data_IF_012145062303
#
_entry.id   IF_012145062303
#
_cell.length_a   1.000
_cell.length_b   1.000
_cell.length_c   1.000
_cell.angle_alpha   90.00
_cell.angle_beta   90.00
_cell.angle_gamma   90.00
#
_symmetry.space_group_name_H-M   'P 1'
#
loop_
_entity.id
_entity.type
_entity.pdbx_description
1 polymer ?
#
# COMPACT_ATOMS: atom_id res chain seq x y z
N UNK A 1 14.95 32.15 -19.00
CA UNK A 1 14.19 30.79 -18.67
C UNK A 1 14.85 29.59 -19.14
N UNK A 2 15.08 28.72 -18.20
CA UNK A 2 15.27 27.41 -18.57
C UNK A 2 14.24 26.63 -19.40
N UNK A 3 14.06 25.98 -20.09
CA UNK A 3 12.78 25.08 -21.11
C UNK A 3 12.02 24.07 -19.28
N UNK A 4 10.93 24.44 -19.62
CA UNK A 4 10.56 23.88 -18.16
C UNK A 4 10.63 22.43 -17.99
N UNK A 5 10.44 21.61 -19.08
CA UNK A 5 10.57 20.14 -19.25
C UNK A 5 12.08 19.56 -19.22
N UNK A 6 13.29 20.55 -19.56
CA UNK A 6 14.55 20.43 -19.19
C UNK A 6 14.63 20.34 -17.70
N UNK A 7 14.12 21.12 -16.58
CA UNK A 7 14.04 21.50 -15.48
C UNK A 7 12.99 20.12 -14.99
N UNK A 8 12.09 19.70 -15.60
CA UNK A 8 11.33 18.31 -14.86
C UNK A 8 12.16 17.48 -14.88
N UNK A 9 13.16 17.11 -16.25
CA UNK A 9 13.71 16.13 -16.06
C UNK A 9 14.67 16.05 -15.56
N UNK A 10 15.71 17.14 -14.84
CA UNK A 10 16.44 17.27 -13.62
C UNK A 10 15.93 16.83 -12.46
N UNK A 11 14.60 17.47 -12.29
CA UNK A 11 14.01 16.89 -10.99
C UNK A 11 14.15 15.53 -10.67
N UNK A 12 13.81 14.75 -11.93
CA UNK A 12 13.14 13.27 -11.78
C UNK A 12 14.22 12.45 -11.85
N UNK A 13 15.51 13.10 -11.99
CA UNK A 13 17.00 12.76 -12.13
C UNK A 13 17.34 12.26 -10.44
N UNK A 14 16.58 12.66 -9.40
CA UNK A 14 16.88 12.76 -7.64
C UNK A 14 15.84 11.25 -7.65
N UNK A 15 14.93 10.89 -8.88
CA UNK A 15 13.86 10.05 -8.00
C UNK A 15 14.35 8.58 -8.14
N UNK A 16 13.70 7.73 -7.21
CA UNK A 16 14.37 6.91 -7.75
C UNK A 16 14.10 5.76 -9.06
N UNK A 17 14.55 4.80 -9.56
CA UNK A 17 13.94 4.20 -10.72
C UNK A 17 12.85 3.57 -10.52
N UNK A 18 12.05 4.02 -11.92
CA UNK A 18 10.63 3.18 -11.61
C UNK A 18 10.69 2.15 -12.12
N UNK A 19 12.08 1.63 -12.84
CA UNK A 19 12.01 0.87 -14.34
C UNK A 19 13.24 -0.10 -13.74
N UNK A 20 13.51 -1.53 -14.27
CA UNK A 20 14.84 -2.17 -14.07
C UNK A 20 14.81 -3.41 -13.12
N UNK A 21 13.46 -3.26 -11.91
CA UNK A 21 13.00 -4.64 -11.25
C UNK A 21 13.90 -4.25 -10.06
N UNK A 22 15.03 -3.51 -9.51
CA UNK A 22 15.47 -3.40 -8.21
C UNK A 22 14.64 -2.38 -7.22
N UNK A 23 13.71 -1.98 -7.55
CA UNK A 23 12.95 -0.88 -6.56
C UNK A 23 11.82 -1.56 -5.94
N UNK A 24 12.29 -2.61 -4.78
CA UNK A 24 11.24 -3.55 -4.40
C UNK A 24 9.95 -2.92 -3.76
N UNK A 25 10.17 -1.69 -3.56
CA UNK A 25 8.82 -0.92 -2.57
C UNK A 25 8.09 0.29 -3.63
N UNK A 26 7.06 0.52 -3.47
CA UNK A 26 6.13 1.72 -4.07
C UNK A 26 6.10 1.58 -5.35
N UNK A 27 6.59 0.71 -5.86
CA UNK A 27 6.36 0.53 -8.18
C UNK A 27 6.08 -0.67 -8.09
N UNK A 28 5.71 -1.15 -9.37
CA UNK A 28 5.54 -1.78 -10.06
C UNK A 28 6.01 -2.70 -11.00
N UNK A 29 6.74 -2.87 -11.45
CA UNK A 29 7.39 -2.81 -12.82
C UNK A 29 7.22 -4.23 -13.55
N UNK A 30 6.82 -4.20 -15.16
CA UNK A 30 6.30 -5.04 -16.09
C UNK A 30 7.53 -5.59 -16.01
N UNK A 31 8.53 -4.39 -16.27
CA UNK A 31 9.80 -5.42 -17.39
C UNK A 31 9.44 -4.94 -18.65
N UNK A 32 8.73 -4.49 -19.52
CA UNK A 32 8.29 -4.03 -20.69
C UNK A 32 7.89 -2.36 -21.00
N UNK A 33 8.92 -2.16 -21.67
CA UNK A 33 8.64 -0.62 -22.27
C UNK A 33 7.73 -0.45 -22.85
N UNK A 34 6.62 -1.51 -23.71
CA UNK A 34 5.57 -1.20 -24.42
C UNK A 34 4.52 -0.81 -24.00
N UNK A 35 4.18 -1.52 -22.33
CA UNK A 35 3.27 -1.49 -21.51
C UNK A 35 3.19 0.77 -20.90
N UNK A 36 4.91 0.42 -20.80
CA UNK A 36 4.94 1.99 -20.64
C UNK A 36 4.67 3.24 -21.55
N UNK A 37 4.97 2.44 -23.11
CA UNK A 37 4.43 3.56 -24.33
C UNK A 37 2.90 3.74 -24.25
N UNK A 38 2.40 2.95 -23.91
CA UNK A 38 0.84 2.72 -24.24
C UNK A 38 0.57 3.63 -23.35
N UNK A 39 0.78 3.48 -21.88
CA UNK A 39 0.32 4.28 -20.64
C UNK A 39 0.62 5.55 -21.16
N UNK A 40 1.80 6.08 -20.76
CA UNK A 40 1.84 7.46 -21.26
C UNK A 40 0.79 8.31 -22.41
N UNK A 41 0.95 7.32 -23.59
CA UNK A 41 0.17 8.10 -24.81
C UNK A 41 -1.72 8.21 -24.39
N UNK A 42 -1.68 7.11 -23.55
CA UNK A 42 -3.78 7.10 -23.51
C UNK A 42 -3.75 8.08 -22.15
N UNK A 43 -2.25 8.63 -21.31
CA UNK A 43 -3.01 9.69 -20.36
C UNK A 43 -2.76 10.81 -20.78
N UNK A 44 -1.69 11.00 -21.59
CA UNK A 44 -1.50 12.28 -22.65
C UNK A 44 -2.69 12.61 -23.34
N UNK A 45 -3.49 11.37 -23.91
CA UNK A 45 -4.56 11.97 -25.06
C UNK A 45 -5.99 12.70 -24.12
N UNK A 46 -5.86 12.30 -22.72
CA UNK A 46 -7.54 12.38 -22.09
C UNK A 46 -6.58 13.32 -20.86
N UNK A 47 -5.44 13.80 -21.19
CA UNK A 47 -4.89 14.52 -20.29
C UNK A 47 -6.37 16.46 -19.80
N UNK A 48 -7.07 16.80 -20.85
CA UNK A 48 -8.32 17.59 -20.81
C UNK A 48 -8.87 16.91 -19.96
N UNK A 49 -9.26 15.84 -20.11
CA UNK A 49 -10.63 15.22 -19.94
C UNK A 49 -10.91 15.26 -18.31
N UNK A 50 -12.10 14.99 -17.74
CA UNK A 50 -12.44 14.88 -16.24
C UNK A 50 -13.70 13.54 -16.53
N UNK A 51 -13.80 13.14 -15.03
CA UNK A 51 -15.01 12.33 -15.00
C UNK A 51 -15.87 12.85 -13.91
N UNK A 52 -15.91 13.88 -13.66
CA UNK A 52 -16.82 14.77 -13.23
C UNK A 52 -18.53 14.32 -13.40
N UNK A 53 -18.65 14.59 -14.63
CA UNK A 53 -19.88 14.33 -15.58
C UNK A 53 -19.53 13.35 -16.53
N UNK A 54 -20.82 12.17 -16.50
CA UNK A 54 -20.61 11.12 -17.34
C UNK A 54 -21.03 11.66 -18.39
N UNK A 55 -22.04 12.49 -18.58
CA UNK A 55 -22.63 12.99 -19.69
C UNK A 55 -21.96 14.11 -20.86
N UNK A 56 -21.21 14.50 -20.07
CA UNK A 56 -20.13 15.62 -21.29
C UNK A 56 -18.99 14.48 -21.24
N UNK A 57 -18.14 13.38 -20.75
CA UNK A 57 -17.27 12.54 -21.12
C UNK A 57 -17.82 11.30 -21.18
N UNK A 58 -18.45 10.63 -21.91
CA UNK A 58 -19.19 9.45 -21.61
C UNK A 58 -17.95 8.13 -21.99
N UNK A 59 -17.20 8.54 -22.64
CA UNK A 59 -15.67 7.44 -22.96
C UNK A 59 -14.96 7.27 -22.06
N UNK A 60 -15.33 7.94 -20.67
CA UNK A 60 -14.36 7.88 -19.26
C UNK A 60 -15.50 7.29 -18.58
N UNK A 61 -16.75 7.14 -18.44
CA UNK A 61 -17.88 5.93 -18.00
C UNK A 61 -17.58 5.14 -18.78
N UNK A 62 -17.79 4.64 -20.17
CA UNK A 62 -17.23 3.71 -20.60
C UNK A 62 -16.21 2.80 -20.15
N UNK A 63 -15.26 3.64 -20.01
CA UNK A 63 -13.36 2.71 -19.14
C UNK A 63 -13.88 2.03 -18.00
N UNK A 64 -14.41 3.30 -17.11
CA UNK A 64 -14.30 2.37 -15.83
C UNK A 64 -15.60 1.64 -15.84
N UNK A 65 -16.66 1.38 -16.04
CA UNK A 65 -17.12 0.40 -16.28
C UNK A 65 -16.77 -0.86 -17.19
N UNK A 66 -15.85 -0.99 -17.92
CA UNK A 66 -15.22 -2.25 -18.50
C UNK A 66 -14.21 -2.43 -17.86
N UNK A 67 -13.37 -1.61 -16.85
CA UNK A 67 -12.10 -1.98 -15.72
C UNK A 67 -12.88 -2.59 -14.81
N UNK A 68 -13.99 -2.34 -14.35
CA UNK A 68 -15.14 -2.96 -13.46
C UNK A 68 -15.54 -4.28 -13.79
N UNK A 69 -15.94 -4.25 -14.87
CA UNK A 69 -16.39 -5.74 -15.61
C UNK A 69 -15.06 -6.64 -15.99
N UNK A 70 -13.89 -6.22 -16.17
CA UNK A 70 -12.76 -7.34 -16.21
C UNK A 70 -12.10 -7.69 -14.69
N UNK A 71 -12.16 -6.69 -13.67
CA UNK A 71 -12.00 -6.99 -12.13
C UNK A 71 -13.00 -7.80 -11.68
N UNK A 72 -14.87 -7.63 -11.72
CA UNK A 72 -15.70 -8.40 -11.76
C UNK A 72 -15.32 -10.08 -12.19
N UNK A 73 -14.75 -10.31 -13.72
CA UNK A 73 -14.25 -11.32 -14.13
C UNK A 73 -13.23 -12.03 -13.66
N UNK A 74 -12.67 -11.43 -13.09
CA UNK A 74 -11.23 -11.97 -12.25
C UNK A 74 -11.41 -12.27 -11.07
N UNK A 75 -12.58 -11.70 -10.06
CA UNK A 75 -12.34 -12.06 -8.39
C UNK A 75 -13.45 -13.03 -8.33
N UNK A 76 -14.26 -13.54 -9.53
CA UNK A 76 -15.22 -14.54 -9.31
C UNK A 76 -16.25 -13.72 -8.51
N UNK A 77 -16.77 -12.55 -9.44
CA UNK A 77 -17.75 -11.45 -8.89
C UNK A 77 -19.45 -11.89 -9.37
N UNK A 78 -20.04 -12.21 -8.58
CA UNK A 78 -21.84 -12.35 -9.02
C UNK A 78 -22.08 -11.39 -10.44
N UNK A 79 -23.17 -11.76 -10.98
CA UNK A 79 -23.67 -10.98 -12.10
C UNK A 79 -24.15 -9.23 -11.87
N UNK A 80 -24.87 -9.54 -10.42
CA UNK A 80 -25.54 -8.24 -9.55
C UNK A 80 -24.21 -6.79 -9.03
N UNK A 81 -22.52 -7.61 -9.06
CA UNK A 81 -21.37 -6.84 -8.78
C UNK A 81 -21.69 -5.65 -9.10
N UNK A 82 -21.19 -4.42 -8.68
CA UNK A 82 -20.94 -3.10 -9.21
C UNK A 82 -19.18 -2.45 -8.55
N UNK A 83 -18.97 -1.69 -8.98
CA UNK A 83 -17.69 -0.98 -8.91
C UNK A 83 -18.09 0.69 -9.25
N UNK A 84 -16.87 1.29 -8.37
CA UNK A 84 -16.34 2.38 -8.51
C UNK A 84 -14.76 2.63 -8.96
N UNK A 85 -14.28 3.63 -10.22
CA UNK A 85 -13.08 3.46 -10.42
C UNK A 85 -12.80 4.52 -9.10
N UNK A 86 -11.98 4.63 -8.26
CA UNK A 86 -11.18 5.55 -7.18
C UNK A 86 -9.90 6.07 -7.54
N UNK A 87 -9.11 6.63 -6.71
CA UNK A 87 -7.73 7.50 -6.86
C UNK A 87 -6.70 6.52 -6.59
N UNK A 88 -7.01 5.60 -5.72
CA UNK A 88 -5.95 4.59 -5.21
C UNK A 88 -6.55 3.84 -4.00
N UNK A 89 -5.73 2.33 -3.49
CA UNK A 89 -6.37 1.80 -2.51
C UNK A 89 -6.78 2.63 -0.65
N UNK A 90 -5.72 3.48 -1.44
CA UNK A 90 -6.54 4.06 0.42
C UNK A 90 -7.68 5.11 0.07
N UNK A 91 -8.26 5.43 -1.22
CA UNK A 91 -9.85 5.99 -1.41
C UNK A 91 -10.74 4.89 -1.29
N UNK A 92 -10.43 3.78 -1.88
CA UNK A 92 -11.62 2.50 -2.25
C UNK A 92 -11.84 2.24 -0.70
N UNK A 93 -10.65 2.21 0.70
CA UNK A 93 -10.77 1.86 1.90
C UNK A 93 -11.40 2.77 2.10
N UNK A 94 -11.23 3.90 2.58
CA UNK A 94 -12.15 5.06 3.05
C UNK A 94 -13.61 5.20 2.50
N UNK A 95 -13.86 4.63 1.10
CA UNK A 95 -15.13 4.73 0.43
C UNK A 95 -15.98 3.42 1.05
N UNK A 96 -15.19 2.34 1.38
CA UNK A 96 -15.45 1.10 2.25
C UNK A 96 -16.28 1.11 3.41
N UNK A 97 -15.00 2.10 4.01
CA UNK A 97 -15.69 2.07 5.62
C UNK A 97 -16.65 3.03 5.74
N UNK A 98 -17.01 4.42 5.10
CA UNK A 98 -18.03 5.17 4.56
C UNK A 98 -18.88 4.75 4.57
N UNK A 99 -19.37 3.52 3.36
CA UNK A 99 -20.47 2.99 2.90
C UNK A 99 -20.54 2.17 4.13
N UNK A 100 -20.15 1.64 4.70
CA UNK A 100 -20.47 0.67 5.64
C UNK A 100 -21.39 1.56 7.18
N UNK A 101 -20.31 2.55 7.82
CA UNK A 101 -21.22 3.10 8.30
C UNK A 101 -22.12 3.73 8.09
N UNK A 102 -22.75 4.48 7.02
CA UNK A 102 -23.41 5.17 6.46
C UNK A 102 -25.12 3.78 5.95
N UNK A 103 -24.49 2.99 5.69
CA UNK A 103 -25.58 2.02 5.71
C UNK A 103 -26.47 1.52 7.17
N UNK A 104 -25.80 2.19 8.41
CA UNK A 104 -25.81 1.63 9.75
C UNK A 104 -26.19 2.65 10.38
N UNK A 105 -27.33 3.76 9.76
CA UNK A 105 -27.17 5.10 10.78
C UNK A 105 -27.67 5.15 12.00
N UNK A 106 -28.68 3.78 12.59
CA UNK A 106 -29.37 3.34 14.18
C UNK A 106 -27.68 3.33 14.72
N UNK A 107 -26.60 2.66 14.16
CA UNK A 107 -25.50 2.46 15.17
C UNK A 107 -24.46 4.04 14.96
N UNK A 108 -24.71 4.52 16.72
CA UNK A 108 -23.97 6.05 17.29
C UNK A 108 -22.68 5.74 17.35
N UNK A 109 -22.05 4.65 17.69
CA UNK A 109 -20.89 4.39 17.92
C UNK A 109 -20.19 3.42 16.87
N UNK A 110 -20.31 3.38 15.61
CA UNK A 110 -19.98 2.52 14.86
C UNK A 110 -18.39 1.98 14.91
N UNK A 111 -17.92 0.70 14.79
CA UNK A 111 -16.94 0.05 14.74
C UNK A 111 -16.72 -0.64 13.45
N UNK A 112 -15.21 -1.32 13.73
CA UNK A 112 -14.76 -2.01 12.53
C UNK A 112 -13.69 -2.78 13.12
N UNK A 113 -13.89 -4.18 12.98
CA UNK A 113 -12.84 -5.24 13.19
C UNK A 113 -12.13 -5.57 12.68
N UNK A 114 -10.96 -5.43 12.59
CA UNK A 114 -9.87 -5.91 11.56
C UNK A 114 -8.51 -6.50 12.10
N UNK A 115 -7.59 -7.62 11.44
CA UNK A 115 -6.12 -7.53 11.88
C UNK A 115 -5.17 -6.95 12.01
N UNK A 116 -4.36 -6.90 13.31
CA UNK A 116 -3.24 -6.11 13.93
C UNK A 116 -2.51 -4.99 12.58
N UNK A 117 -2.52 -6.92 11.27
CA UNK A 117 -2.20 -6.88 10.05
C UNK A 117 -2.42 -5.85 9.06
N UNK A 118 -3.65 -5.65 8.73
CA UNK A 118 -4.67 -5.04 8.29
C UNK A 118 -3.42 -3.46 7.98
N UNK A 119 -3.97 -2.67 6.59
CA UNK A 119 -3.53 -1.54 5.82
C UNK A 119 -3.63 -0.16 7.14
N UNK A 120 -2.48 0.41 6.74
CA UNK A 120 -3.36 1.76 7.52
C UNK A 120 -3.84 2.79 7.13
N UNK A 121 -4.30 2.22 5.59
CA UNK A 121 -5.62 3.09 5.37
C UNK A 121 -7.03 3.08 5.87
N UNK A 122 -7.12 1.77 7.02
CA UNK A 122 -8.21 2.02 7.80
C UNK A 122 -8.29 2.17 9.19
N UNK A 123 -6.73 3.04 9.89
CA UNK A 123 -6.91 3.50 10.54
C UNK A 123 -7.38 4.93 10.36
N UNK A 124 -6.81 5.64 9.04
CA UNK A 124 -6.76 6.53 8.44
C UNK A 124 -8.67 6.65 8.32
N UNK A 125 -9.21 5.85 7.92
CA UNK A 125 -10.91 6.10 8.24
C UNK A 125 -11.20 6.19 9.00
N UNK A 126 -10.87 4.86 10.28
CA UNK A 126 -11.36 5.34 11.44
C UNK A 126 -11.04 6.69 12.13
N UNK A 127 -10.31 7.31 11.91
CA UNK A 127 -9.50 8.97 12.15
C UNK A 127 -10.82 9.81 11.35
N UNK A 128 -10.84 9.64 10.35
CA UNK A 128 -11.86 10.59 9.70
C UNK A 128 -13.32 10.20 9.57
N UNK A 129 -13.85 9.22 9.52
CA UNK A 129 -14.96 9.23 9.89
C UNK A 129 -15.94 8.65 11.08
N UNK A 130 -15.00 8.62 12.62
CA UNK A 130 -15.40 8.41 13.98
C UNK A 130 -15.65 7.04 13.61
N UNK A 131 -15.15 6.02 13.38
CA UNK A 131 -14.77 4.74 13.46
C UNK A 131 -14.17 4.16 13.98
N UNK A 132 -14.54 3.23 15.21
CA UNK A 132 -13.51 3.11 16.35
C UNK A 132 -12.89 1.38 15.54
N UNK A 133 -11.43 1.43 15.30
CA UNK A 133 -10.90 0.23 15.27
C UNK A 133 -10.41 -0.67 16.18
N UNK A 134 -11.27 -1.37 15.86
CA UNK A 134 -11.34 -3.08 16.83
C UNK A 134 -10.08 -3.75 16.41
N UNK A 135 -8.92 -4.01 16.53
CA UNK A 135 -7.29 -4.43 16.72
C UNK A 135 -7.66 -5.58 17.26
N UNK A 136 -7.23 -6.75 16.07
CA UNK A 136 -7.44 -8.37 16.41
C UNK A 136 -5.85 -8.57 16.34
N UNK A 137 -5.38 -9.36 17.58
CA UNK A 137 -3.76 -10.01 17.40
C UNK A 137 -3.73 -10.93 16.46
N UNK A 138 -2.85 -11.14 15.47
CA UNK A 138 -2.84 -11.98 14.28
C UNK A 138 -1.82 -13.24 15.01
N UNK A 139 -1.62 -14.88 14.79
CA UNK A 139 -1.54 -16.12 14.54
C UNK A 139 0.30 -15.98 14.76
N UNK A 140 0.87 -16.82 14.69
CA UNK A 140 1.99 -16.79 14.52
C UNK A 140 2.70 -17.22 13.19
N UNK A 141 1.69 -17.72 12.34
CA UNK A 141 1.45 -17.59 10.45
C UNK A 141 1.53 -16.37 10.35
N UNK A 142 1.45 -14.89 10.76
CA UNK A 142 1.37 -13.22 10.47
C UNK A 142 -0.55 -13.58 9.96
N UNK A 143 -1.45 -14.50 10.53
CA UNK A 143 -3.12 -14.28 9.52
C UNK A 143 -3.72 -13.85 10.77
N UNK A 144 -4.70 -13.53 10.46
CA UNK A 144 -5.89 -13.22 11.71
C UNK A 144 -6.64 -14.16 11.65
N UNK A 145 -7.18 -14.66 13.52
CA UNK A 145 -7.34 -15.45 14.15
C UNK A 145 -9.52 -15.67 13.71
N UNK A 146 -9.87 -16.59 13.23
CA UNK A 146 -11.08 -16.49 12.77
C UNK A 146 -12.09 -16.09 14.18
N UNK A 147 -11.67 -16.66 14.91
CA UNK A 147 -12.55 -16.96 16.55
C UNK A 147 -12.27 -16.11 16.91
N UNK A 148 -10.99 -15.33 17.26
CA UNK A 148 -10.90 -14.02 17.71
C UNK A 148 -11.35 -12.93 17.12
N UNK A 149 -11.27 -13.09 16.06
CA UNK A 149 -12.61 -12.09 14.95
C UNK A 149 -13.60 -12.06 15.25
N UNK A 150 -14.34 -13.04 15.16
CA UNK A 150 -15.44 -13.56 15.72
C UNK A 150 -16.30 -13.21 16.94
N UNK A 151 -15.24 -13.28 17.98
CA UNK A 151 -15.39 -12.75 19.38
C UNK A 151 -15.33 -11.38 19.38
N UNK A 152 -14.65 -10.48 18.64
CA UNK A 152 -14.70 -9.00 19.01
C UNK A 152 -15.51 -8.06 18.24
N UNK A 153 -16.62 -9.03 16.98
CA UNK A 153 -18.10 -8.56 16.73
C UNK A 153 -18.63 -8.09 17.88
N UNK A 154 -19.58 -7.19 17.30
CA UNK A 154 -21.00 -7.11 18.50
C UNK A 154 -21.75 -5.92 17.44
N UNK A 155 -22.66 -5.63 18.19
CA UNK A 155 -24.10 -5.05 17.60
C UNK A 155 -23.52 -3.74 16.77
N UNK A 156 -22.95 -2.66 17.63
CA UNK A 156 -22.31 -1.67 17.04
C UNK A 156 -20.98 -2.12 15.67
N UNK A 157 -20.82 -3.28 15.61
CA UNK A 157 -20.26 -3.24 14.41
C UNK A 157 -20.54 -3.36 12.91
N UNK A 158 -19.98 -2.20 12.26
CA UNK A 158 -20.47 -2.28 10.60
C UNK A 158 -19.61 -2.98 9.83
N UNK A 159 -18.20 -3.18 10.19
CA UNK A 159 -17.75 -3.82 8.93
C UNK A 159 -16.37 -4.62 9.78
N UNK A 160 -16.09 -5.57 9.06
CA UNK A 160 -15.22 -6.98 9.26
C UNK A 160 -14.30 -6.49 8.07
N UNK A 161 -12.91 -6.74 8.01
CA UNK A 161 -11.68 -6.61 7.57
C UNK A 161 -10.67 -7.70 7.65
N UNK A 162 -10.50 -8.22 6.01
CA UNK A 162 -9.58 -9.30 5.74
C UNK A 162 -8.88 -8.48 4.54
N UNK A 163 -7.60 -10.08 4.49
CA UNK A 163 -6.47 -9.12 4.06
C UNK A 163 -5.98 -9.83 2.45
N UNK A 164 -5.80 -10.02 1.18
CA UNK A 164 -5.59 -10.43 0.42
C UNK A 164 -4.39 -10.13 -0.69
N UNK A 165 -3.30 -10.36 -0.04
CA UNK A 165 -2.95 -10.48 1.49
C UNK A 165 -2.45 -9.23 2.08
N UNK A 166 -1.98 -9.47 3.42
CA UNK A 166 -1.59 -8.36 4.74
C UNK A 166 -0.09 -8.11 3.80
N UNK A 167 0.05 -6.34 3.78
CA UNK A 167 0.99 -5.59 3.33
C UNK A 167 2.48 -5.81 4.18
N UNK A 168 2.43 -6.40 5.27
CA UNK A 168 3.38 -6.75 6.19
C UNK A 168 4.32 -7.82 5.51
N UNK A 169 3.51 -9.19 5.90
CA UNK A 169 3.68 -10.37 5.70
C UNK A 169 3.90 -10.90 4.11
N UNK A 170 2.84 -10.52 3.45
CA UNK A 170 2.36 -11.17 1.83
C UNK A 170 1.48 -12.63 2.45
N UNK A 171 0.63 -12.85 3.52
CA UNK A 171 0.03 -13.85 3.52
C UNK A 171 -1.63 -13.54 3.47
N UNK A 172 -2.58 -14.01 2.86
CA UNK A 172 -3.74 -13.99 2.47
C UNK A 172 -4.79 -14.39 3.85
N UNK A 173 -5.08 -13.90 4.86
CA UNK A 173 -6.01 -14.05 5.92
C UNK A 173 -6.96 -14.97 5.55
N UNK A 174 -7.56 -15.97 6.84
CA UNK A 174 -8.63 -16.95 6.42
C UNK A 174 -10.12 -16.27 5.98
N UNK A 175 -10.13 -15.68 4.76
CA UNK A 175 -11.16 -14.76 4.63
C UNK A 175 -12.73 -15.74 4.68
N UNK A 176 -12.45 -17.15 4.23
CA UNK A 176 -13.59 -17.84 4.24
C UNK A 176 -14.43 -17.63 5.36
N UNK A 177 -13.78 -18.33 6.66
CA UNK A 177 -14.40 -17.91 7.87
C UNK A 177 -14.51 -16.98 8.57
N UNK A 178 -13.61 -15.42 8.65
CA UNK A 178 -14.49 -14.01 8.64
C UNK A 178 -15.46 -14.31 7.90
N UNK A 179 -15.62 -14.51 6.88
CA UNK A 179 -16.55 -14.04 6.31
C UNK A 179 -18.21 -14.38 6.40
N UNK A 180 -18.13 -15.53 7.05
CA UNK A 180 -18.81 -16.58 7.24
C UNK A 180 -19.53 -15.86 9.01
N UNK A 181 -18.91 -15.84 9.28
CA UNK A 181 -18.60 -15.18 10.91
C UNK A 181 -19.65 -13.70 10.84
N UNK A 182 -19.09 -12.80 10.23
CA UNK A 182 -19.80 -11.67 9.66
C UNK A 182 -21.13 -11.87 8.99
N UNK A 183 -21.54 -12.40 8.41
CA UNK A 183 -22.41 -12.83 7.52
C UNK A 183 -23.94 -13.41 8.10
N UNK A 184 -23.03 -14.57 9.41
CA UNK A 184 -24.08 -14.72 10.47
C UNK A 184 -24.46 -13.35 11.18
N UNK A 185 -24.09 -12.47 11.46
CA UNK A 185 -24.46 -11.13 12.20
C UNK A 185 -24.72 -10.10 11.25
N UNK A 186 -25.02 -10.09 9.89
CA UNK A 186 -25.53 -9.57 8.93
C UNK A 186 -24.72 -8.47 9.19
N UNK A 187 -23.13 -8.53 9.40
CA UNK A 187 -21.92 -7.49 9.19
C UNK A 187 -21.42 -7.67 7.76
N UNK A 188 -21.10 -5.86 7.38
CA UNK A 188 -20.53 -6.33 5.86
C UNK A 188 -18.83 -6.65 6.03
N UNK A 189 -18.36 -7.59 5.18
CA UNK A 189 -17.14 -8.14 5.09
C UNK A 189 -16.37 -7.67 3.88
N UNK A 190 -15.15 -6.87 4.23
CA UNK A 190 -14.50 -6.65 3.45
C UNK A 190 -13.08 -6.94 3.21
N UNK A 191 -12.66 -7.44 1.80
CA UNK A 191 -11.32 -7.75 1.71
C UNK A 191 -10.79 -6.85 0.96
N UNK A 192 -9.33 -6.40 1.36
CA UNK A 192 -8.49 -5.79 0.85
C UNK A 192 -7.45 -6.28 -0.09
N UNK A 193 -7.81 -6.13 -0.91
CA UNK A 193 -6.76 -7.26 -2.27
C UNK A 193 -6.53 -5.92 -3.23
N UNK A 194 -6.76 -4.88 -2.77
CA UNK A 194 -5.39 -4.10 -3.38
C UNK A 194 -3.70 -4.28 -3.88
N UNK A 195 -3.39 -5.56 -3.34
CA UNK A 195 -1.87 -5.96 -3.68
C UNK A 195 -2.71 -7.45 -4.49
N UNK A 196 -3.14 -8.05 -3.93
CA UNK A 196 -3.67 -9.29 -4.65
C UNK A 196 -4.40 -9.60 -5.26
N UNK A 197 -5.62 -8.03 -5.94
CA UNK A 197 -6.34 -8.49 -7.16
C UNK A 197 -5.79 -8.98 -8.35
N UNK A 198 -5.03 -8.54 -8.29
CA UNK A 198 -4.66 -8.59 -9.88
C UNK A 198 -3.60 -9.65 -10.51
N UNK A 199 -3.14 -10.41 -9.18
CA UNK A 199 -1.84 -11.66 -9.37
C UNK A 199 -2.19 -12.74 -8.58
N UNK A 200 -3.33 -12.60 -7.63
CA UNK A 200 -3.63 -14.15 -6.54
C UNK A 200 -4.44 -14.55 -7.25
N UNK A 201 -5.78 -14.07 -8.11
CA UNK A 201 -5.98 -15.22 -9.29
C UNK A 201 -5.69 -15.80 -10.29
N UNK A 202 -4.05 -15.30 -10.41
CA UNK A 202 -3.39 -15.98 -11.88
C UNK A 202 -2.53 -16.88 -11.21
N UNK A 203 -1.85 -16.86 -10.00
CA UNK A 203 -1.42 -17.92 -8.65
C UNK A 203 -2.07 -19.33 -8.85
N UNK A 204 -3.43 -18.77 -8.56
CA UNK A 204 -4.30 -20.27 -8.75
C UNK A 204 -4.32 -21.05 -10.09
N UNK A 205 -4.53 -20.64 -11.10
CA UNK A 205 -4.40 -20.80 -12.51
C UNK A 205 -2.93 -21.43 -12.74
N UNK A 206 -2.10 -21.29 -11.93
CA UNK A 206 -0.54 -21.49 -11.94
C UNK A 206 -0.22 -22.69 -11.09
N UNK A 207 -1.46 -22.94 -10.75
CA UNK A 207 -1.64 -24.18 -9.85
C UNK A 207 -1.04 -24.01 -8.26
N UNK A 208 -0.62 -22.63 -8.02
CA UNK A 208 -0.29 -22.38 -6.57
C UNK A 208 -1.74 -22.48 -5.45
N UNK A 209 -1.14 -22.95 -4.50
CA UNK A 209 -2.24 -23.07 -3.28
C UNK A 209 -2.26 -21.34 -2.58
N UNK A 210 -3.47 -20.74 -2.71
CA UNK A 210 -3.68 -19.42 -2.00
C UNK A 210 -5.12 -19.86 -1.24
N UNK A 211 -5.25 -19.56 -0.35
CA UNK A 211 -6.34 -19.44 0.20
C UNK A 211 -7.85 -19.02 -0.70
N UNK A 212 -8.90 -19.64 -0.24
CA UNK A 212 -10.02 -18.67 -0.91
C UNK A 212 -10.03 -17.39 -0.33
N UNK A 213 -10.55 -16.64 -1.10
CA UNK A 213 -10.94 -15.29 -0.93
C UNK A 213 -11.48 -13.94 -1.80
N UNK A 214 -11.81 -14.71 -2.91
CA UNK A 214 -12.63 -14.08 -3.98
C UNK A 214 -13.94 -14.09 -3.61
N UNK A 215 -15.12 -13.07 -4.19
CA UNK A 215 -16.70 -13.15 -4.18
C UNK A 215 -17.21 -14.90 -4.36
N UNK A 216 -16.42 -15.95 -4.65
CA UNK A 216 -16.65 -16.64 -4.55
C UNK A 216 -16.95 -17.48 -3.12
N UNK A 217 -16.19 -16.74 -2.12
CA UNK A 217 -16.52 -16.79 -0.52
C UNK A 217 -17.55 -16.34 -0.63
N UNK A 218 -18.93 -17.17 -0.07
CA UNK A 218 -20.08 -16.37 0.70
C UNK A 218 -19.75 -15.08 1.84
N UNK A 219 -20.95 -14.41 1.90
CA UNK A 219 -20.50 -13.33 2.95
C UNK A 219 -19.34 -12.29 2.40
N UNK A 220 -18.39 -12.24 1.87
CA UNK A 220 -17.46 -11.20 1.11
C UNK A 220 -18.57 -9.86 0.34
N UNK A 221 -18.53 -8.73 0.84
CA UNK A 221 -19.98 -7.79 0.62
C UNK A 221 -18.47 -6.84 -0.65
N UNK A 222 -17.46 -6.48 -0.64
CA UNK A 222 -17.11 -5.82 -1.44
C UNK A 222 -15.36 -5.95 -1.24
N UNK A 223 -14.78 -5.47 -2.01
CA UNK A 223 -13.03 -5.48 -2.60
C UNK A 223 -13.02 -4.60 -3.11
N UNK A 224 -11.44 -4.30 -2.57
CA UNK A 224 -10.41 -2.88 -2.87
C UNK A 224 -9.49 -3.66 -3.26
N UNK A 225 -9.25 -2.93 -4.84
CA UNK A 225 -8.04 -3.67 -5.76
C UNK A 225 -7.66 -2.59 -6.54
N UNK A 226 -6.17 -2.67 -6.47
CA UNK A 226 -5.08 -1.42 -7.07
C UNK A 226 -5.18 -1.96 -8.71
N UNK A 227 -5.10 -0.84 -9.22
CA UNK A 227 -4.74 -1.41 -10.50
C UNK A 227 -3.62 -0.67 -10.68
N UNK A 228 -2.81 0.08 -10.39
CA UNK A 228 -1.35 0.91 -10.42
C UNK A 228 -0.44 0.15 -9.81
N UNK A 229 -1.39 -1.10 -9.14
CA UNK A 229 -0.18 -2.40 -8.54
C UNK A 229 0.23 -3.49 -9.99
N UNK A 230 -0.24 -4.40 -9.35
CA UNK A 230 -0.02 -5.65 -10.42
C UNK A 230 -0.84 -5.58 -11.36
N UNK A 231 -1.58 -4.67 -11.45
CA UNK A 231 -2.08 -4.39 -12.90
C UNK A 231 -0.98 -3.46 -14.04
N UNK A 232 0.08 -3.07 -13.36
CA UNK A 232 0.87 -2.20 -13.69
C UNK A 232 0.75 -1.23 -14.70
N UNK A 233 -1.43 -0.07 -14.04
CA UNK A 233 -1.55 0.70 -14.58
C UNK A 233 -0.82 2.39 -13.86
N UNK A 234 -1.02 3.09 -14.87
CA UNK A 234 -0.39 4.68 -14.41
C UNK A 234 -0.64 4.77 -12.71
N UNK A 235 -0.08 5.74 -12.33
CA UNK A 235 -0.56 5.87 -10.75
C UNK A 235 -1.99 6.69 -10.98
N UNK A 236 -3.05 6.59 -9.82
CA UNK A 236 -3.85 7.28 -9.28
C UNK A 236 -5.67 6.43 -10.33
N UNK A 237 -5.22 5.12 -10.08
CA UNK A 237 -6.98 4.10 -10.12
C UNK A 237 -6.27 3.48 -9.58
N UNK A 238 -7.87 3.02 -8.77
CA UNK A 238 -7.81 1.47 -8.26
C UNK A 238 -9.58 1.70 -8.20
N UNK A 239 -10.02 0.13 -7.94
CA UNK A 239 -11.27 0.15 -7.84
C UNK A 239 -11.50 -0.56 -6.49
N UNK A 240 -13.05 0.19 -6.30
CA UNK A 240 -13.96 -0.43 -4.97
C UNK A 240 -15.15 -1.27 -5.54
N UNK A 241 -15.12 -2.96 -5.76
CA UNK A 241 -16.21 -3.27 -5.69
C UNK A 241 -17.36 -3.85 -4.80
N UNK A 242 -18.26 -4.26 -5.21
CA UNK A 242 -19.41 -4.23 -4.18
C UNK A 242 -20.06 -5.79 -4.99
N UNK A 243 -20.35 -6.55 -4.16
CA UNK A 243 -21.10 -8.20 -4.63
C UNK A 243 -22.34 -7.38 -5.07
N UNK A 244 -23.26 -6.01 -5.01
CA UNK A 244 -24.25 -5.55 -5.29
C UNK A 244 -24.58 -4.20 -5.20
N UNK A 245 -25.27 -3.84 -6.09
CA UNK A 245 -25.71 -2.07 -6.02
C UNK A 245 -26.32 -1.93 -5.18
N UNK A 246 -27.24 -2.65 -3.77
CA UNK A 246 -27.76 -2.19 -2.63
C UNK A 246 -26.69 -1.81 -1.67
N UNK A 247 -25.39 -2.75 -1.73
CA UNK A 247 -24.39 -2.66 -0.75
C UNK A 247 -23.55 -1.20 -0.98
N UNK A 248 -23.40 -0.85 -2.97
CA UNK A 248 -22.63 0.11 -2.73
C UNK A 248 -24.02 1.67 -2.49
N UNK A 249 -24.89 1.14 -2.50
CA UNK A 249 -25.66 2.64 -2.85
C UNK A 249 -25.05 3.57 -1.49
N UNK A 250 -25.05 3.58 -0.29
CA UNK A 250 -24.55 4.28 0.93
C UNK A 250 -22.87 4.99 0.49
N UNK A 251 -22.44 4.62 -0.52
CA UNK A 251 -21.19 5.08 -1.05
C UNK A 251 -21.35 6.46 -1.60
N UNK A 252 -22.90 6.18 -2.40
CA UNK A 252 -23.14 7.33 -3.04
C UNK A 252 -23.07 8.94 -2.79
N UNK A 253 -22.81 9.95 -3.14
CA UNK A 253 -23.22 11.33 -2.53
C UNK A 253 -23.91 11.65 -3.64
N UNK A 254 -25.16 12.90 -2.97
CA UNK A 254 -25.60 13.47 -4.11
C UNK A 254 -26.08 14.65 -3.22
N UNK A 255 -26.01 15.51 -4.01
CA UNK A 255 -26.42 17.74 -2.87
C UNK A 255 -27.41 17.96 -4.20
N UNK A 256 -28.49 18.35 -3.65
CA UNK A 256 -29.27 19.78 -4.31
C UNK A 256 -29.59 20.66 -4.07
N UNK A 257 -29.39 21.05 -2.32
CA UNK A 257 -29.66 21.75 -1.56
C UNK A 257 -28.51 23.06 -1.64
N UNK A 258 -27.81 23.39 -3.07
CA UNK A 258 -27.05 25.00 -2.99
C UNK A 258 -27.27 25.27 -4.23
N UNK A 259 -26.57 26.79 -4.28
CA UNK A 259 -27.22 27.15 -5.46
C UNK A 259 -26.51 27.02 -7.27
N UNK A 260 -25.32 25.92 -6.81
CA UNK A 260 -25.11 25.52 -8.12
C UNK A 260 -25.81 24.58 -9.00
N UNK A 261 -24.72 23.54 -9.57
CA UNK A 261 -25.65 22.40 -10.36
C UNK A 261 -25.41 21.29 -9.36
N UNK A 262 -26.97 20.32 -9.84
CA UNK A 262 -26.97 19.39 -8.92
C UNK A 262 -25.32 18.55 -8.89
N UNK A 263 -25.04 18.23 -7.54
CA UNK A 263 -23.85 17.55 -7.18
C UNK A 263 -24.02 16.16 -7.06
N UNK A 264 -23.62 15.05 -8.30
CA UNK A 264 -23.22 13.68 -8.12
C UNK A 264 -21.97 13.31 -7.58
N UNK A 265 -21.69 12.45 -6.62
CA UNK A 265 -20.26 11.33 -6.65
C UNK A 265 -20.66 9.89 -6.12
N UNK A 266 -19.24 9.45 -6.77
CA UNK A 266 -19.07 8.07 -6.53
C UNK A 266 -18.28 8.20 -5.67
N UNK A 267 -17.06 9.45 -5.26
CA UNK A 267 -15.76 8.85 -4.88
C UNK A 267 -15.54 10.40 -3.93
N UNK A 268 -14.41 10.46 -3.35
CA UNK A 268 -14.08 11.94 -2.06
C UNK A 268 -13.88 12.51 -3.32
N UNK A 269 -12.93 12.51 -4.50
CA UNK A 269 -13.03 13.61 -5.57
C UNK A 269 -14.28 13.71 -6.06
N UNK A 270 -14.72 15.11 -6.66
CA UNK A 270 -15.51 15.59 -7.23
C UNK A 270 -14.97 15.54 -8.91
N UNK A 271 -13.87 16.34 -9.27
CA UNK A 271 -13.13 16.09 -10.78
C UNK A 271 -12.29 15.39 -10.64
N UNK A 272 -12.27 14.06 -11.13
CA UNK A 272 -11.52 12.82 -11.52
C UNK A 272 -10.89 12.82 -12.98
N UNK A 273 -9.32 13.12 -12.86
CA UNK A 273 -8.76 13.29 -14.09
C UNK A 273 -9.06 12.30 -15.64
N UNK A 274 -9.05 12.15 -16.60
CA UNK A 274 -9.31 11.45 -17.86
C UNK A 274 -8.23 10.60 -17.62
N UNK A 275 -7.04 11.21 -17.19
CA UNK A 275 -5.42 10.26 -18.11
C UNK A 275 -5.32 9.31 -17.24
N UNK A 276 -5.37 8.94 -16.11
CA UNK A 276 -5.28 7.75 -15.15
C UNK A 276 -5.84 6.71 -15.74
N UNK A 277 -7.17 7.24 -15.42
CA UNK A 277 -8.53 6.43 -16.09
C UNK A 277 -8.30 5.69 -17.53
N UNK A 278 -8.06 6.59 -18.64
CA UNK A 278 -7.51 6.36 -19.84
C UNK A 278 -6.07 5.35 -20.21
N UNK A 279 -5.61 6.05 -18.96
CA UNK A 279 -3.75 5.11 -19.62
C UNK A 279 -4.07 3.49 -18.51
N UNK A 280 -4.68 3.52 -17.04
CA UNK A 280 -5.25 1.99 -17.00
C UNK A 280 -5.96 1.29 -17.50
N UNK A 281 -6.99 2.02 -18.43
CA UNK A 281 -8.10 0.78 -19.40
C UNK A 281 -6.69 0.37 -20.80
N UNK A 282 -6.45 1.57 -20.92
CA UNK A 282 -5.49 0.61 -22.57
C UNK A 282 -4.04 0.16 -21.90
N UNK A 283 -3.65 0.12 -20.68
CA UNK A 283 -2.75 -1.10 -20.15
C UNK A 283 -3.36 -2.45 -19.87
N UNK A 284 -4.73 -2.71 -19.70
CA UNK A 284 -5.86 -3.41 -19.35
C UNK A 284 -5.94 -3.95 -20.44
N UNK A 285 -6.23 -3.52 -21.56
CA UNK A 285 -6.42 -3.99 -22.60
C UNK A 285 -5.74 -4.20 -23.65
N UNK A 286 -4.33 -3.64 -23.41
CA UNK A 286 -3.08 -4.43 -24.11
C UNK A 286 -2.70 -5.50 -23.71
N UNK A 287 -2.51 -5.79 -21.99
CA UNK A 287 -2.07 -6.94 -21.87
C UNK A 287 -2.46 -8.22 -21.49
N UNK A 288 -3.81 -7.97 -21.49
CA UNK A 288 -5.12 -8.88 -21.54
C UNK A 288 -5.06 -9.70 -20.69
N UNK A 289 -6.19 -11.43 -20.77
CA UNK A 289 -5.70 -12.01 -19.84
C UNK A 289 -4.74 -12.97 -19.94
N UNK A 290 -4.09 -12.99 -20.74
CA UNK A 290 -2.85 -14.10 -21.39
C UNK A 290 -1.73 -13.06 -20.57
N UNK A 291 -1.52 -11.81 -20.95
CA UNK A 291 -0.49 -11.26 -20.54
C UNK A 291 -0.43 -11.29 -19.37
N UNK A 292 -1.36 -10.90 -18.32
CA UNK A 292 -1.59 -11.04 -17.12
C UNK A 292 -1.19 -12.42 -15.95
N UNK A 293 -1.29 -13.37 -17.27
CA UNK A 293 -0.89 -14.95 -16.60
C UNK A 293 0.87 -14.70 -16.43
N UNK A 294 1.38 -14.66 -17.58
CA UNK A 294 2.67 -14.52 -18.39
C UNK A 294 3.57 -13.25 -16.95
N UNK A 295 3.10 -12.40 -16.84
CA UNK A 295 4.00 -11.50 -16.22
C UNK A 295 3.76 -12.07 -14.56
N UNK A 296 2.55 -12.41 -14.18
CA UNK A 296 2.41 -13.44 -12.80
C UNK A 296 2.97 -14.02 -12.79
N UNK A 297 3.18 -15.06 -13.16
CA UNK A 297 4.27 -15.82 -13.37
C UNK A 297 5.52 -15.65 -13.29
N UNK A 298 6.43 -14.60 -14.05
CA UNK A 298 7.24 -13.92 -13.96
C UNK A 298 7.86 -13.21 -12.24
N UNK A 299 6.61 -12.89 -11.70
CA UNK A 299 6.43 -12.34 -10.42
C UNK A 299 6.91 -13.68 -9.70
N UNK A 300 5.96 -14.71 -9.57
CA UNK A 300 6.06 -15.76 -8.63
C UNK A 300 7.23 -16.29 -8.57
N UNK A 301 7.68 -16.81 -10.02
CA UNK A 301 9.44 -17.41 -10.24
C UNK A 301 10.18 -15.88 -9.59
N UNK A 302 10.37 -14.48 -9.76
CA UNK A 302 11.04 -13.90 -9.07
C UNK A 302 10.66 -13.95 -7.76
N UNK A 303 9.83 -14.13 -6.79
CA UNK A 303 9.25 -14.44 -5.45
C UNK A 303 10.18 -16.20 -5.06
N UNK A 304 10.06 -16.89 -5.76
CA UNK A 304 10.84 -18.61 -5.36
C UNK A 304 12.35 -18.41 -5.74
N UNK A 305 12.91 -17.50 -6.33
CA UNK A 305 13.91 -17.18 -6.60
C UNK A 305 14.81 -15.90 -5.27
N UNK A 306 14.13 -15.17 -4.87
CA UNK A 306 14.37 -14.23 -3.76
C UNK A 306 14.79 -15.13 -2.52
N UNK A 307 13.41 -15.35 -2.61
CA UNK A 307 13.31 -16.62 -0.80
C UNK A 307 13.81 -17.65 -1.01
N UNK A 308 14.45 -18.28 -1.87
CA UNK A 308 16.06 -19.14 -2.02
C UNK A 308 17.10 -18.23 -1.74
N UNK A 309 17.06 -17.21 -2.06
CA UNK A 309 18.29 -16.54 -2.18
C UNK A 309 18.62 -16.00 -0.30
N UNK A 310 17.51 -15.91 -0.12
CA UNK A 310 17.32 -15.30 1.78
C UNK A 310 17.95 -16.00 2.23
N UNK A 311 16.92 -17.58 2.52
CA UNK A 311 17.04 -19.00 3.31
C UNK A 311 18.39 -19.57 2.80
N UNK A 312 19.16 -19.30 1.73
CA UNK A 312 20.64 -19.70 1.54
C UNK A 312 21.84 -18.80 2.33
N UNK A 313 20.98 -17.75 2.54
CA UNK A 313 22.24 -16.87 3.51
C UNK A 313 22.03 -17.16 4.96
N UNK A 314 23.28 -17.54 5.91
CA UNK A 314 23.33 -17.57 6.96
C UNK A 314 23.14 -15.95 7.50
N UNK A 315 21.82 -16.26 9.03
CA UNK A 315 21.52 -15.29 9.69
C UNK A 315 20.49 -14.22 8.90
N UNK A 316 19.71 -14.91 7.85
CA UNK A 316 18.73 -14.48 7.28
C UNK A 316 17.49 -15.30 7.34
N UNK A 317 16.40 -15.43 6.93
CA UNK A 317 15.16 -16.02 7.27
C UNK A 317 13.81 -15.13 6.82
N UNK A 318 12.84 -16.18 5.74
CA UNK A 318 12.00 -15.84 5.31
C UNK A 318 10.44 -15.27 6.51
N UNK A 319 9.94 -14.82 6.45
CA UNK A 319 9.13 -14.43 7.94
C UNK A 319 7.94 -14.70 7.30
N UNK A 320 7.18 -15.86 7.68
CA UNK A 320 6.08 -16.10 7.44
C UNK A 320 5.81 -17.49 5.98
N UNK A 321 5.39 -17.58 5.37
CA UNK A 321 5.23 -18.20 4.32
C UNK A 321 4.01 -17.39 3.45
N UNK A 322 4.88 -16.65 2.48
CA UNK A 322 3.92 -15.59 1.81
C UNK A 322 3.39 -16.56 0.49
N UNK A 323 1.89 -15.55 0.30
CA UNK A 323 1.30 -16.50 -0.41
C UNK A 323 1.07 -16.06 -1.60
N UNK A 324 1.57 -14.16 -1.95
CA UNK A 324 1.85 -13.86 -2.58
C UNK A 324 3.20 -13.19 -3.16
N UNK A 325 3.25 -11.98 -3.74
CA UNK A 325 4.76 -11.42 -4.42
C UNK A 325 5.23 -10.30 -2.91
N UNK A 326 4.32 -10.41 -1.87
CA UNK A 326 5.57 -9.92 -0.84
C UNK A 326 6.34 -10.88 0.09
N UNK A 327 7.72 -10.27 0.18
CA UNK A 327 8.43 -11.22 0.68
C UNK A 327 8.99 -10.39 2.18
N UNK A 328 8.85 -11.19 3.49
CA UNK A 328 9.12 -10.01 4.74
C UNK A 328 10.80 -11.17 4.76
N UNK A 329 11.85 -10.35 5.14
CA UNK A 329 12.78 -10.78 5.34
C UNK A 329 13.38 -10.71 7.04
N UNK A 330 13.46 -11.56 8.00
CA UNK A 330 13.98 -11.16 9.19
C UNK A 330 15.56 -11.84 9.45
N UNK A 331 16.39 -10.86 10.18
CA UNK A 331 17.85 -11.15 11.01
C UNK A 331 18.02 -11.89 12.05
N UNK A 332 19.20 -12.80 12.10
CA UNK A 332 19.22 -13.38 13.70
C UNK A 332 20.03 -11.76 14.36
N UNK A 333 20.24 -12.22 15.47
CA UNK A 333 20.92 -11.55 16.49
C UNK A 333 22.49 -10.52 16.10
N UNK A 334 22.95 -11.18 14.79
CA UNK A 334 24.23 -11.35 14.27
C UNK A 334 24.25 -9.99 13.24
N UNK A 335 23.19 -9.29 12.60
CA UNK A 335 22.57 -9.08 12.15
C UNK A 335 21.47 -7.80 12.20
N UNK A 336 21.71 -6.50 11.61
CA UNK A 336 21.06 -5.55 12.06
C UNK A 336 20.15 -5.33 10.65
N UNK A 337 19.19 -5.20 10.95
CA UNK A 337 18.39 -5.52 9.38
C UNK A 337 18.30 -3.68 8.85
N UNK A 338 18.36 -2.71 9.47
CA UNK A 338 18.73 -1.39 9.03
C UNK A 338 19.93 -1.10 8.72
N UNK A 339 21.12 -1.76 8.88
CA UNK A 339 22.36 -1.64 8.09
C UNK A 339 21.86 -2.18 7.11
N UNK A 340 21.62 -3.44 7.13
CA UNK A 340 21.48 -4.73 5.80
C UNK A 340 20.11 -3.35 4.51
N UNK A 341 19.76 -3.27 5.32
CA UNK A 341 19.04 -1.81 4.25
C UNK A 341 19.62 -1.17 3.80
N UNK A 342 20.65 -0.06 4.35
CA UNK A 342 21.47 0.74 3.61
C UNK A 342 22.31 0.39 2.87
N UNK A 343 22.77 -0.82 3.30
CA UNK A 343 23.75 -2.11 1.90
C UNK A 343 23.24 -2.41 0.93
N UNK A 344 22.02 -2.42 1.16
CA UNK A 344 21.34 -3.18 -0.03
C UNK A 344 21.30 -1.58 -0.79
N UNK A 345 20.60 -0.62 -0.44
CA UNK A 345 20.33 0.60 -1.23
C UNK A 345 21.55 0.82 -1.81
N UNK A 346 22.91 0.64 -0.99
CA UNK A 346 24.02 1.43 -1.76
C UNK A 346 24.66 0.24 -2.96
N UNK A 347 24.11 -0.55 -3.17
CA UNK A 347 24.34 -1.87 -4.00
C UNK A 347 23.32 -1.48 -5.28
N UNK A 348 22.32 -0.53 -5.18
CA UNK A 348 20.98 -0.38 -5.95
C UNK A 348 19.86 -1.50 -6.07
N UNK A 349 19.70 -1.66 -4.63
CA UNK A 349 18.44 -2.46 -4.63
C UNK A 349 17.57 -1.65 -3.32
N UNK A 350 16.53 -1.02 -3.52
CA UNK A 350 16.00 -0.59 -3.04
C UNK A 350 14.58 -1.52 -2.25
N UNK A 351 15.02 -1.37 -0.73
CA UNK A 351 13.96 -2.32 -0.10
C UNK A 351 13.84 -1.42 1.28
N UNK A 352 12.60 -1.71 1.74
CA UNK A 352 11.74 -0.92 2.75
C UNK A 352 11.90 -1.66 3.93
N UNK A 353 12.51 -1.39 5.18
CA UNK A 353 12.54 -1.50 6.46
C UNK A 353 10.94 -1.37 7.13
N UNK A 354 11.21 -2.61 7.59
CA UNK A 354 9.75 -2.11 8.87
C UNK A 354 9.93 -2.17 10.12
N UNK A 355 9.26 -1.43 10.72
CA UNK A 355 9.85 -1.18 12.23
C UNK A 355 9.15 -2.19 13.47
N UNK A 356 9.71 -2.37 14.56
CA UNK A 356 9.41 -3.05 15.74
C UNK A 356 7.67 -2.81 16.04
N UNK A 357 6.49 -3.72 16.11
CA UNK A 357 5.54 -3.90 16.41
C UNK A 357 5.31 -4.86 17.08
N UNK A 358 4.34 -4.47 18.15
CA UNK A 358 4.04 -5.57 19.42
C UNK A 358 5.55 -6.54 19.58
N UNK A 359 5.12 -7.91 19.33
CA UNK A 359 6.19 -8.80 19.99
C UNK A 359 7.22 -8.64 18.34
N UNK A 360 7.06 -8.14 17.57
CA UNK A 360 7.43 -8.70 16.68
C UNK A 360 8.97 -7.36 16.34
N UNK A 361 10.20 -8.09 16.19
CA UNK A 361 11.35 -7.16 15.59
C UNK A 361 11.01 -6.47 13.99
N UNK A 362 11.78 -5.90 14.08
CA UNK A 362 12.11 -5.12 12.56
C UNK A 362 12.67 -6.20 11.52
N UNK A 363 12.15 -5.45 10.63
CA UNK A 363 12.30 -6.47 9.20
C UNK A 363 12.36 -5.61 7.97
N UNK A 364 12.29 -6.66 6.80
CA UNK A 364 12.49 -5.89 5.81
C UNK A 364 11.45 -6.45 4.90
N UNK A 365 11.15 -5.55 3.94
CA UNK A 365 9.76 -5.83 3.16
C UNK A 365 10.02 -5.65 2.21
N UNK A 366 9.72 -6.68 0.87
CA UNK A 366 9.93 -6.52 -0.61
C UNK A 366 8.78 -6.88 -1.40
N UNK A 367 8.60 -5.70 -1.60
CA UNK A 367 7.49 -5.92 -3.35
C UNK A 367 7.99 -6.49 -4.59
N UNK A 368 8.01 -7.43 -5.05
CA UNK A 368 8.71 -8.45 -5.85
C UNK A 368 7.68 -8.39 -7.01
N UNK A 369 7.90 -7.68 -8.43
CA UNK A 369 7.28 -7.82 -9.75
C UNK A 369 7.81 -8.18 -10.61
N UNK A 370 7.26 -8.10 -12.01
CA UNK A 370 7.44 -9.18 -13.15
C UNK A 370 9.17 -8.83 -13.56
N UNK A 371 9.50 -7.28 -13.09
CA UNK A 371 10.83 -7.05 -13.75
C UNK A 371 11.73 -7.44 -13.07
N UNK A 372 11.40 -7.92 -11.44
CA UNK A 372 12.70 -8.16 -11.26
C UNK A 372 13.42 -9.66 -10.98
N UNK A 373 12.55 -10.18 -11.93
CA UNK A 373 12.72 -11.89 -12.46
C UNK A 373 14.62 -11.69 -13.20
N UNK A 374 14.32 -10.68 -14.08
CA UNK A 374 15.69 -10.42 -15.10
C UNK A 374 17.19 -10.20 -13.72
N UNK A 375 16.76 -9.88 -13.11
CA UNK A 375 17.87 -9.17 -12.11
C UNK A 375 18.35 -10.21 -10.59
N UNK A 376 17.47 -11.64 -10.85
CA UNK A 376 17.53 -12.21 -9.11
C UNK A 376 18.68 -12.08 -9.08
N UNK A 377 19.75 -12.97 -10.27
CA UNK A 377 21.30 -13.52 -9.94
C UNK A 377 21.99 -11.98 -9.40
N UNK A 378 21.82 -10.79 -10.03
CA UNK A 378 22.40 -9.68 -9.38
C UNK A 378 22.02 -9.25 -8.12
N UNK A 379 20.35 -9.59 -7.76
CA UNK A 379 19.97 -9.48 -5.88
C UNK A 379 20.97 -10.69 -5.40
N UNK A 380 21.38 -11.62 -5.56
CA UNK A 380 21.56 -12.72 -4.91
C UNK A 380 22.84 -12.46 -4.95
N UNK A 381 23.57 -11.98 -5.83
CA UNK A 381 25.33 -11.46 -5.36
C UNK A 381 25.15 -9.92 -4.75
N UNK A 382 24.19 -8.84 -4.15
CA UNK A 382 24.25 -8.05 -3.48
C UNK A 382 23.94 -8.22 -2.50
N UNK A 383 23.15 -9.11 -2.19
CA UNK A 383 22.53 -9.99 -0.92
C UNK A 383 23.61 -10.24 0.03
N UNK A 384 24.56 -11.08 -0.81
CA UNK A 384 25.62 -11.54 -0.20
C UNK A 384 26.67 -10.19 0.77
N UNK A 385 27.09 -10.22 -0.49
CA UNK A 385 28.07 -8.39 -0.10
C UNK A 385 27.45 -7.73 0.76
N UNK A 386 26.14 -7.71 0.72
CA UNK A 386 25.43 -6.56 1.93
C UNK A 386 25.29 -7.35 3.26
N UNK A 387 24.86 -8.28 3.38
CA UNK A 387 25.53 -9.41 4.71
C UNK A 387 26.52 -8.92 5.34
N UNK A 388 27.44 -9.25 4.24
CA UNK A 388 29.00 -9.43 5.10
C UNK A 388 29.35 -7.99 4.87
N UNK A 389 28.63 -6.75 4.31
CA UNK A 389 29.42 -5.67 4.77
C UNK A 389 28.28 -5.08 6.08
N UNK A 390 27.35 -5.11 6.44
CA UNK A 390 25.98 -5.05 7.71
C UNK A 390 26.70 -5.77 8.74
N UNK A 391 27.01 -6.91 8.77
CA UNK A 391 27.95 -7.78 9.62
C UNK A 391 29.36 -6.81 10.23
N UNK A 392 30.16 -6.72 9.27
CA UNK A 392 31.44 -5.65 9.92
C UNK A 392 31.04 -4.18 10.25
N UNK A 393 30.01 -3.57 9.48
CA UNK A 393 29.89 -2.74 10.52
C UNK A 393 29.09 -2.89 11.88
N UNK A 394 28.24 -3.47 11.80
CA UNK A 394 27.96 -4.38 12.99
C UNK A 394 26.32 -3.30 13.32
N UNK A 395 25.75 -3.59 14.56
CA UNK A 395 24.47 -3.02 14.74
C UNK A 395 24.44 -1.40 14.83
N UNK A 396 23.50 -0.81 14.46
CA UNK A 396 23.52 0.59 14.59
C UNK A 396 23.05 0.77 16.27
N UNK A 397 23.90 1.51 17.18
CA UNK A 397 23.47 2.00 18.36
C UNK A 397 23.02 3.67 18.35
N UNK A 398 21.86 3.34 18.74
CA UNK A 398 20.85 4.50 19.54
C UNK A 398 21.94 5.20 20.70
N UNK A 399 21.94 6.64 20.79
CA UNK A 399 23.05 7.13 21.69
C UNK A 399 21.72 7.29 23.19
N UNK A 400 22.42 6.65 23.98
CA UNK A 400 21.34 6.29 25.49
C UNK A 400 20.53 7.80 25.79
N UNK A 401 21.23 9.07 25.31
CA UNK A 401 20.89 10.16 25.72
C UNK A 401 19.51 10.88 24.85
N UNK A 402 19.91 10.21 23.05
CA UNK A 402 18.84 10.45 22.40
C UNK A 402 17.54 9.53 22.60
N UNK A 403 17.66 8.74 23.04
CA UNK A 403 16.48 7.46 23.79
C UNK A 403 15.48 8.12 25.06
N UNK A 404 16.85 8.70 25.95
CA UNK A 404 16.36 9.22 27.11
C UNK A 404 15.05 10.84 26.64
N UNK A 405 16.06 11.47 25.74
CA UNK A 405 15.39 12.68 25.29
C UNK A 405 13.69 12.15 24.52
N UNK A 406 14.06 11.31 23.61
CA UNK A 406 12.84 10.88 23.07
C UNK A 406 11.84 10.02 23.84
N UNK A 407 12.56 10.01 25.34
CA UNK A 407 11.07 9.56 26.01
C UNK A 407 10.63 10.34 26.87
N UNK A 408 11.33 11.53 27.33
CA UNK A 408 11.53 12.51 27.83
C UNK A 408 9.93 13.50 27.38
N UNK A 409 9.49 13.41 25.77
CA UNK A 409 8.87 14.32 24.98
C UNK A 409 7.25 13.59 25.10
N UNK A 410 6.47 14.39 25.36
CA UNK A 410 5.34 14.28 25.15
C UNK A 410 4.58 14.41 23.89
N UNK A 411 3.90 12.98 23.00
CA UNK A 411 3.49 12.94 22.11
C UNK A 411 2.34 14.16 21.87
N UNK A 412 1.92 14.70 22.86
CA UNK A 412 0.93 15.63 22.25
C UNK A 412 1.16 16.60 22.20
N UNK A 413 2.13 17.08 22.49
CA UNK A 413 2.65 18.64 22.92
C UNK A 413 4.11 18.75 21.77
N UNK A 414 4.38 18.05 20.78
CA UNK A 414 5.74 18.02 20.62
C UNK A 414 5.46 19.37 19.65
N UNK A 415 7.05 20.34 20.01
CA UNK A 415 6.66 21.48 19.05
C UNK A 415 7.69 21.56 18.35
N UNK A 416 8.12 22.66 17.53
CA UNK A 416 9.20 22.30 16.67
C UNK A 416 10.40 22.35 16.57
N UNK A 417 10.86 23.29 17.87
CA UNK A 417 12.02 23.25 18.84
C UNK A 417 12.93 21.78 19.58
N UNK A 418 11.49 21.09 19.80
CA UNK A 418 11.54 19.86 20.27
C UNK A 418 12.20 18.96 19.11
N UNK A 419 11.59 19.08 18.02
CA UNK A 419 11.76 18.34 16.80
C UNK A 419 13.31 18.83 16.07
N UNK A 420 13.56 20.08 16.38
CA UNK A 420 14.98 20.49 15.50
C UNK A 420 15.87 20.25 16.84
N UNK A 421 15.54 19.65 18.10
CA UNK A 421 16.39 19.23 19.04
C UNK A 421 16.84 18.15 19.51
N UNK A 422 16.07 17.13 18.41
CA UNK A 422 16.38 15.61 18.30
C UNK A 422 16.70 15.57 17.05
N UNK A 423 16.73 16.36 15.64
CA UNK A 423 17.25 16.50 14.52
C UNK A 423 19.26 17.08 14.85
N UNK A 424 19.13 17.84 15.66
CA UNK A 424 20.59 18.24 15.97
C UNK A 424 21.18 17.33 17.11
N UNK A 425 20.70 16.47 17.69
CA UNK A 425 21.06 15.33 19.23
C UNK A 425 21.50 14.17 18.39
N UNK A 426 20.83 13.45 17.20
CA UNK A 426 20.86 12.52 16.30
C UNK A 426 22.29 12.74 15.13
N UNK A 427 22.17 14.11 14.87
CA UNK A 427 23.55 14.03 13.52
C UNK A 427 23.05 14.21 12.97
N UNK A 428 22.00 14.10 12.66
CA UNK A 428 20.80 13.52 11.14
C UNK A 428 20.94 15.20 10.29
N UNK A 429 21.67 16.05 10.78
CA UNK A 429 20.89 17.28 9.95
C UNK A 429 22.37 18.12 9.74
N UNK A 430 22.41 18.00 8.41
CA UNK A 430 23.06 19.69 7.86
C UNK A 430 22.13 20.28 7.28
N UNK A 431 21.95 21.47 8.41
CA UNK A 431 21.41 22.57 7.21
C UNK A 431 22.15 22.90 6.50
N UNK A 432 21.06 22.77 5.14
CA UNK A 432 21.92 23.78 4.44
C UNK A 432 21.78 25.27 4.51
N UNK A 433 22.57 26.01 3.93
CA UNK A 433 22.22 27.50 4.09
C UNK A 433 21.57 28.47 3.80
N UNK A 434 20.28 27.56 3.64
CA UNK A 434 19.17 28.08 2.75
C UNK A 434 17.75 27.52 3.47
N UNK A 435 18.15 26.55 5.14
CA UNK A 435 17.53 25.98 5.89
C UNK A 435 16.37 24.65 5.36
N UNK A 436 16.69 23.96 3.94
CA UNK A 436 16.23 22.89 3.47
C UNK A 436 16.80 21.54 4.09
N UNK A 437 16.15 20.80 4.82
CA UNK A 437 16.58 19.69 5.29
C UNK A 437 17.08 18.48 3.95
N UNK A 438 18.46 18.43 4.50
CA UNK A 438 19.05 17.18 3.93
C UNK A 438 18.83 16.13 4.10
N UNK A 439 17.90 14.99 3.37
CA UNK A 439 18.02 13.92 4.38
C UNK A 439 19.17 12.90 4.21
N UNK A 440 19.85 11.84 5.07
CA UNK A 440 21.17 11.80 4.90
C UNK A 440 21.33 10.22 4.01
N UNK A 441 22.04 10.08 3.29
CA UNK A 441 22.36 8.99 2.28
C UNK A 441 22.10 7.63 2.86
N UNK A 442 22.03 7.52 3.87
CA UNK A 442 22.38 6.27 5.24
C UNK A 442 20.72 6.72 5.66
N UNK A 443 20.18 5.67 6.23
CA UNK A 443 19.02 5.62 6.77
C UNK A 443 18.53 4.85 7.86
N UNK A 444 19.95 4.05 8.49
CA UNK A 444 19.99 3.06 9.37
C UNK A 444 19.67 3.64 10.75
N UNK A 445 20.37 4.90 10.80
CA UNK A 445 19.92 5.77 12.25
C UNK A 445 18.65 6.63 12.39
N UNK A 446 18.27 6.69 11.41
CA UNK A 446 17.07 7.72 11.61
C UNK A 446 15.78 6.30 11.57
N UNK A 447 15.96 5.08 10.89
CA UNK A 447 14.78 4.10 11.30
C UNK A 447 15.36 3.35 12.82
N UNK A 448 16.39 2.84 13.13
CA UNK A 448 16.63 2.80 14.66
C UNK A 448 16.34 3.44 15.40
N UNK A 449 16.32 5.27 15.63
CA UNK A 449 15.58 5.90 16.44
C UNK A 449 14.38 6.13 16.26
N UNK A 450 13.85 6.14 15.19
CA UNK A 450 12.51 5.81 15.54
C UNK A 450 11.77 4.57 16.09
N UNK A 451 12.53 3.55 15.49
CA UNK A 451 12.23 2.06 16.15
C UNK A 451 12.38 2.30 17.80
N UNK A 452 13.11 2.81 18.03
CA UNK A 452 13.05 3.39 19.73
C UNK A 452 11.76 4.04 20.51
N UNK A 453 11.39 4.96 19.92
CA UNK A 453 10.32 5.88 19.97
C UNK A 453 8.63 4.23 20.25
N UNK A 454 7.74 5.39 20.65
CA UNK A 454 6.56 4.57 20.55
C UNK A 454 5.88 5.03 19.82
N UNK A 455 4.64 4.27 19.42
CA UNK A 455 3.76 4.33 18.25
C UNK A 455 3.12 6.34 18.50
N UNK A 456 2.87 6.69 19.28
CA UNK A 456 2.61 8.01 19.39
C UNK A 456 3.37 8.75 19.11
N UNK A 457 4.70 8.80 19.81
CA UNK A 457 6.15 9.85 19.22
C UNK A 457 6.47 9.08 17.67
N UNK A 458 6.48 8.08 17.43
CA UNK A 458 6.31 7.99 15.85
C UNK A 458 5.81 8.86 14.56
N UNK A 459 4.36 8.89 15.51
CA UNK A 459 3.71 9.11 14.71
C UNK A 459 3.89 10.74 14.63
N UNK A 460 3.93 11.33 15.97
CA UNK A 460 4.21 12.98 16.35
C UNK A 460 5.41 13.44 15.57
N UNK A 461 6.33 12.64 15.42
CA UNK A 461 7.68 13.09 14.67
C UNK A 461 7.57 12.97 13.06
N UNK A 462 7.01 12.34 12.60
CA UNK A 462 6.19 11.60 11.00
C UNK A 462 5.38 12.87 10.84
N UNK A 463 4.28 13.14 11.76
CA UNK A 463 4.14 14.92 11.26
C UNK A 463 4.76 15.94 11.21
N UNK A 464 5.23 15.95 12.24
CA UNK A 464 6.54 17.05 12.34
C UNK A 464 7.75 17.30 10.94
N UNK A 465 7.75 16.13 10.65
CA UNK A 465 8.97 15.85 9.81
C UNK A 465 8.01 16.25 8.55
N UNK A 466 6.78 15.81 8.18
CA UNK A 466 6.16 15.85 6.77
C UNK A 466 6.03 17.69 6.60
N UNK A 467 5.36 18.24 7.89
CA UNK A 467 5.50 19.59 7.95
C UNK A 467 7.04 20.50 7.80
N UNK A 468 7.97 20.26 8.06
CA UNK A 468 9.55 20.55 7.67
C UNK A 468 9.05 20.08 5.47
N UNK A 469 8.98 18.65 5.44
CA UNK A 469 9.38 18.79 4.20
C UNK A 469 8.24 19.53 3.09
N UNK A 470 7.14 19.77 3.43
CA UNK A 470 6.11 20.33 2.69
C UNK A 470 6.24 22.20 2.67
N UNK A 471 7.19 22.67 3.14
CA UNK A 471 7.43 23.93 3.21
C UNK A 471 7.36 24.55 1.64
N UNK A 472 6.56 26.09 1.50
CA UNK A 472 6.34 26.69 -0.29
C UNK A 472 8.21 27.21 -0.66
N UNK A 473 8.78 26.63 -1.78
CA UNK A 473 9.96 27.16 -2.22
C UNK A 473 9.60 28.35 -2.98
N UNK A 474 9.62 29.72 -2.93
CA UNK A 474 9.55 30.71 -3.24
C UNK A 474 10.72 30.66 -4.29
N UNK A 475 9.45 31.61 -5.82
CA UNK A 475 10.79 31.58 -6.36
C UNK A 475 11.67 33.50 -5.96
N UNK A 476 12.71 33.66 -6.62
CA UNK A 476 13.18 35.15 -5.69
C UNK A 476 12.58 36.04 -7.23
N UNK A 477 12.36 37.26 -6.40
CA UNK A 477 11.86 38.38 -7.36
C UNK A 477 12.26 38.59 -8.50
#
# INVERSE_FOLDING_TARGET
MSDPLERLRALQGADLPVHGGRTLAYVYDSGDPEIDRIAREAVAAYAASNALDPTAFPSLLQMENELVGFACDLLDAPDTAVGTVTSGGTESILLAVQGARDSRPEVTAPRMVLPATAHAAFHKAAHYYGVEAVLVPVGPDFRADPDTMAQAMDDDTVLVVASAPSYAHGVVDPVTEIAAAAAARGIRCHVDACIGGWVLPYAARLGRQVPAWTFAVEGVTSMSVDTHKYAYAPKGTSLLVHRDAGLRKAQLFASAAWPGYTMLNATTQSTRSGGPIAGTWAVVEHIGDSGYAELADRAFSAVDAIVACIEWEPGLHVVGTPDSTLVTLATDDSLDPFTLTDELVSRGWYVQPQLSFGPDAPSIHLSVSAGTLAHVEDFAGALTESVAAARAAGPVAVDAGVVAFIEALDPASLTDDDFDGLLAASGLVGASEDGELELPSRMAEVNAMLDVASPAMREALLKAFLDRLQRPVRRPA
#
